data_IF_012429618822
#
_entry.id   IF_012429618822
#
_cell.length_a   1.000
_cell.length_b   1.000
_cell.length_c   1.000
_cell.angle_alpha   90.00
_cell.angle_beta   90.00
_cell.angle_gamma   90.00
#
_symmetry.space_group_name_H-M   'P 1'
#
loop_
_entity.id
_entity.type
_entity.pdbx_description
1 polymer ?
#
# COMPACT_ATOMS: atom_id res chain seq x y z
N UNK A 1 0.23 -13.95 22.87
CA UNK A 1 -0.49 -13.79 21.52
C UNK A 1 -0.22 -14.35 20.37
N UNK A 2 -0.57 -15.07 19.17
CA UNK A 2 -0.49 -15.71 18.31
C UNK A 2 -1.53 -14.78 17.23
N UNK A 3 -0.84 -14.32 15.91
CA UNK A 3 -1.15 -13.53 14.91
C UNK A 3 -1.15 -13.85 14.08
N UNK A 4 -2.21 -14.09 12.93
CA UNK A 4 -1.67 -14.46 11.44
C UNK A 4 -2.44 -13.31 10.06
N UNK A 5 -1.84 -12.62 9.41
CA UNK A 5 -2.26 -11.71 8.22
C UNK A 5 -1.69 -12.01 6.92
N UNK A 6 -1.20 -13.25 6.40
CA UNK A 6 -1.10 -13.47 5.31
C UNK A 6 0.12 -13.57 5.36
N UNK A 7 0.78 -13.14 6.10
CA UNK A 7 2.87 -13.51 6.11
C UNK A 7 3.14 -14.55 5.72
N UNK A 8 4.28 -14.47 5.23
CA UNK A 8 5.19 -15.71 5.05
C UNK A 8 5.04 -16.90 6.12
N UNK A 9 4.75 -18.38 6.78
CA UNK A 9 4.60 -18.37 7.90
C UNK A 9 5.84 -19.25 8.17
N UNK A 10 6.84 -19.56 7.03
CA UNK A 10 8.13 -20.54 7.25
C UNK A 10 9.16 -19.33 7.48
N UNK A 11 10.69 -20.10 8.91
CA UNK A 11 11.09 -19.35 8.90
C UNK A 11 12.32 -19.38 7.93
N UNK A 12 13.40 -18.10 7.96
CA UNK A 12 14.81 -18.27 7.04
C UNK A 12 15.05 -19.71 6.57
N UNK A 13 15.13 -20.19 7.45
CA UNK A 13 15.97 -21.54 6.91
C UNK A 13 14.86 -22.72 6.94
N UNK A 14 13.91 -22.27 6.44
CA UNK A 14 13.06 -23.34 5.95
C UNK A 14 13.26 -24.47 4.69
N UNK A 15 13.16 -25.50 4.76
CA UNK A 15 14.28 -26.27 3.69
C UNK A 15 14.04 -26.31 2.57
N UNK A 16 12.68 -26.10 2.23
CA UNK A 16 11.72 -26.76 0.98
C UNK A 16 11.50 -25.12 0.39
N UNK A 17 10.98 -25.14 -0.94
CA UNK A 17 10.81 -23.71 -1.24
C UNK A 17 8.97 -23.80 -1.47
N UNK A 18 8.77 -22.24 -0.67
CA UNK A 18 7.54 -22.24 -0.64
C UNK A 18 7.07 -21.07 -1.31
N UNK A 19 6.21 -21.78 -2.26
CA UNK A 19 5.33 -20.50 -3.27
C UNK A 19 4.49 -19.77 -2.51
N UNK A 20 4.50 -18.40 -2.75
CA UNK A 20 3.28 -17.66 -2.67
C UNK A 20 3.39 -16.61 -2.84
N UNK A 21 2.30 -15.23 -2.55
CA UNK A 21 2.74 -13.81 -2.82
C UNK A 21 2.44 -13.67 -1.15
N UNK A 22 3.48 -13.34 -0.51
CA UNK A 22 3.23 -13.21 1.28
C UNK A 22 3.53 -11.89 1.23
N UNK A 23 2.53 -10.47 1.08
CA UNK A 23 2.93 -9.11 1.73
C UNK A 23 2.75 -9.25 3.10
N UNK A 24 4.14 -8.54 3.56
CA UNK A 24 4.32 -8.49 4.83
C UNK A 24 3.53 -7.52 5.82
N UNK A 25 2.82 -6.47 5.08
CA UNK A 25 2.79 -5.20 5.76
C UNK A 25 1.40 -5.54 6.57
N UNK A 26 0.68 -5.80 6.31
CA UNK A 26 -0.78 -5.97 7.05
C UNK A 26 0.13 -7.28 8.55
N UNK A 27 0.38 -8.23 8.41
CA UNK A 27 1.39 -9.21 9.39
C UNK A 27 2.03 -7.95 10.50
N UNK A 28 2.90 -7.54 9.86
CA UNK A 28 3.85 -6.50 10.39
C UNK A 28 3.21 -5.07 11.05
N UNK A 29 1.73 -4.98 10.86
CA UNK A 29 0.79 -4.27 11.45
C UNK A 29 -0.04 -4.60 12.41
N UNK A 30 -0.65 -5.62 12.52
CA UNK A 30 -0.48 -6.56 13.63
C UNK A 30 0.04 -6.63 14.39
N UNK A 31 1.55 -7.00 14.32
CA UNK A 31 2.48 -7.49 15.07
C UNK A 31 2.51 -5.52 15.91
N UNK A 32 2.85 -5.07 15.08
CA UNK A 32 2.92 -3.32 15.83
C UNK A 32 1.73 -3.05 16.78
N UNK A 33 0.77 -3.65 16.58
CA UNK A 33 -0.21 -2.91 17.53
C UNK A 33 -0.54 -3.57 18.82
N UNK A 34 -0.31 -4.96 18.45
CA UNK A 34 -0.51 -6.33 19.68
C UNK A 34 0.62 -6.04 20.33
N UNK A 35 1.65 -5.18 19.96
CA UNK A 35 2.81 -4.95 20.59
C UNK A 35 3.09 -3.61 21.68
N UNK A 36 2.32 -2.73 21.15
CA UNK A 36 1.81 -1.23 21.42
C UNK A 36 1.06 -1.31 23.02
N UNK A 37 0.20 -2.42 23.62
CA UNK A 37 -0.18 -2.68 25.08
C UNK A 37 -0.04 -3.89 25.47
N UNK A 38 0.41 -4.17 26.40
CA UNK A 38 0.18 -5.41 27.60
C UNK A 38 -0.98 -6.17 27.60
N UNK A 39 -1.81 -5.43 27.01
CA UNK A 39 -3.69 -5.95 27.54
C UNK A 39 -4.57 -5.03 26.71
N UNK A 40 -5.05 -6.25 25.24
CA UNK A 40 -6.04 -5.47 24.85
C UNK A 40 -7.16 -5.91 24.98
N UNK A 41 -8.00 -4.60 24.42
CA UNK A 41 -9.91 -4.91 25.13
C UNK A 41 -10.60 -5.15 23.91
N UNK A 42 -11.61 -5.14 23.54
CA UNK A 42 -12.44 -5.10 22.48
C UNK A 42 -13.18 -4.01 21.72
N UNK A 43 -12.70 -2.62 22.07
CA UNK A 43 -12.77 -1.68 21.87
C UNK A 43 -11.55 -1.70 21.15
N UNK A 44 -10.23 -1.85 21.65
CA UNK A 44 -8.80 -1.99 20.92
C UNK A 44 -8.73 -2.84 19.91
N UNK A 45 -9.63 -4.11 19.87
CA UNK A 45 -9.30 -5.32 18.32
C UNK A 45 -10.44 -4.39 17.27
N UNK A 46 -11.88 -3.99 17.73
CA UNK A 46 -12.46 -2.96 17.00
C UNK A 46 -11.04 -1.78 16.27
N UNK A 47 -11.12 -1.68 17.22
CA UNK A 47 -9.97 -0.04 16.57
C UNK A 47 -8.81 -0.26 15.17
N UNK A 48 -8.24 -1.77 15.78
CA UNK A 48 -7.30 -2.19 14.97
C UNK A 48 -7.87 -3.08 13.70
N UNK A 49 -8.68 -3.70 13.89
CA UNK A 49 -9.66 -4.28 12.32
C UNK A 49 -10.36 -3.19 11.70
N UNK A 50 -10.17 -1.65 12.37
CA UNK A 50 -10.93 -1.05 11.21
C UNK A 50 -9.63 0.09 10.98
N UNK A 51 -8.36 -0.57 11.05
CA UNK A 51 -7.62 0.89 11.10
C UNK A 51 -7.12 0.40 9.24
N UNK A 52 -6.88 1.92 9.10
CA UNK A 52 -6.47 2.48 7.60
C UNK A 52 -4.93 2.50 7.65
N UNK A 53 -4.32 2.38 8.85
CA UNK A 53 -2.83 2.50 8.70
C UNK A 53 -2.21 1.85 7.60
N UNK A 54 -1.56 2.52 6.67
CA UNK A 54 -0.08 2.06 5.73
C UNK A 54 1.24 1.68 5.79
N UNK A 55 1.91 0.71 6.23
CA UNK A 55 2.93 0.72 6.41
C UNK A 55 3.55 0.60 5.33
N UNK A 56 3.13 -0.22 3.87
CA UNK A 56 4.05 0.69 2.36
C UNK A 56 4.21 2.04 2.77
N UNK A 57 3.20 3.23 2.83
CA UNK A 57 3.39 4.59 2.47
C UNK A 57 4.60 4.82 3.40
N UNK A 58 4.42 4.48 4.81
CA UNK A 58 5.36 4.58 5.72
C UNK A 58 6.27 4.65 5.43
N UNK A 59 7.25 3.34 4.85
CA UNK A 59 8.37 2.72 4.46
C UNK A 59 8.70 3.72 2.90
N UNK A 60 7.88 3.56 1.75
CA UNK A 60 7.64 3.85 0.73
C UNK A 60 8.22 5.62 1.11
N UNK A 61 7.80 6.49 1.76
CA UNK A 61 7.99 7.87 1.39
C UNK A 61 8.95 7.81 2.12
N UNK A 62 9.80 7.10 3.40
CA UNK A 62 10.71 7.27 4.24
C UNK A 62 12.07 7.75 2.86
N UNK A 63 12.15 6.72 2.19
CA UNK A 63 12.52 7.16 0.64
C UNK A 63 12.39 8.07 -0.08
N UNK A 64 11.52 7.63 -0.21
CA UNK A 64 10.93 8.54 -1.64
C UNK A 64 11.12 10.55 -1.27
N UNK A 65 10.96 10.77 -0.05
CA UNK A 65 10.71 12.03 0.54
C UNK A 65 12.24 12.77 0.93
N UNK A 66 12.84 11.56 1.38
CA UNK A 66 14.35 11.85 1.36
C UNK A 66 14.97 12.43 -0.12
N UNK A 67 15.01 11.79 -1.30
CA UNK A 67 16.58 11.67 -2.53
C UNK A 67 15.09 12.96 -3.37
N UNK A 68 13.69 13.16 -3.17
CA UNK A 68 12.95 14.98 -3.13
C UNK A 68 13.99 15.66 -3.54
N UNK A 69 13.99 16.39 -4.50
CA UNK A 69 14.66 17.70 -4.80
C UNK A 69 13.85 18.92 -4.11
N UNK A 70 14.69 20.15 -4.31
CA UNK A 70 14.23 21.02 -3.67
C UNK A 70 13.00 21.87 -4.50
N UNK A 71 12.87 21.64 -5.51
CA UNK A 71 11.88 21.88 -6.76
C UNK A 71 10.72 21.18 -5.92
N UNK A 72 10.60 20.04 -6.52
CA UNK A 72 9.42 18.92 -6.07
C UNK A 72 8.96 19.25 -4.62
N UNK A 73 10.05 19.21 -3.70
CA UNK A 73 9.64 19.46 -2.44
C UNK A 73 8.83 20.29 -1.78
N UNK A 74 8.63 21.78 -2.40
CA UNK A 74 7.97 23.10 -2.11
C UNK A 74 6.31 22.45 -2.84
N UNK A 75 6.66 21.44 -3.31
CA UNK A 75 5.01 21.17 -4.19
C UNK A 75 3.99 21.30 -2.98
N UNK A 76 3.04 21.33 -3.01
CA UNK A 76 1.38 21.13 -2.27
C UNK A 76 1.70 19.81 -2.08
N UNK A 77 1.54 18.87 -2.83
CA UNK A 77 1.52 17.06 -2.84
C UNK A 77 2.46 16.63 -1.99
N UNK A 78 4.20 17.22 -1.64
CA UNK A 78 5.00 16.82 -1.33
C UNK A 78 5.16 17.08 0.13
N UNK A 79 4.32 18.52 0.39
CA UNK A 79 3.74 18.91 1.62
C UNK A 79 2.63 18.17 2.11
N UNK A 80 2.14 17.77 1.47
CA UNK A 80 0.64 17.02 1.99
C UNK A 80 1.53 16.01 2.24
N UNK A 81 2.20 14.97 1.71
CA UNK A 81 2.75 13.79 1.78
C UNK A 81 3.91 13.71 3.29
N UNK A 82 4.34 14.81 3.06
CA UNK A 82 5.18 15.07 4.75
C UNK A 82 4.35 15.40 6.02
N UNK A 83 3.72 15.46 5.62
CA UNK A 83 2.64 15.72 6.81
C UNK A 83 1.91 14.44 7.61
N UNK A 84 1.63 13.88 6.17
CA UNK A 84 0.71 12.55 6.61
C UNK A 84 0.86 11.50 7.47
N UNK A 85 -0.23 10.77 8.25
CA UNK A 85 -0.06 9.92 9.44
C UNK A 85 -0.12 8.66 8.56
N UNK A 86 -0.18 8.75 7.28
CA UNK A 86 0.10 7.32 6.73
C UNK A 86 -1.85 6.86 6.90
N UNK A 87 -2.60 7.20 7.34
CA UNK A 87 -3.94 6.68 7.45
C UNK A 87 -4.79 6.70 5.88
N UNK A 88 -5.03 5.79 5.49
CA UNK A 88 -5.91 5.99 4.26
C UNK A 88 -7.49 6.51 4.58
N UNK A 89 -7.33 7.63 5.48
CA UNK A 89 -8.92 7.81 5.31
C UNK A 89 -9.56 8.43 3.99
N UNK A 90 -10.88 8.11 4.31
CA UNK A 90 -12.21 8.02 2.75
C UNK A 90 -11.78 9.45 2.55
N UNK A 91 -11.66 10.58 3.42
CA UNK A 91 -12.10 11.80 2.63
C UNK A 91 -10.39 12.83 3.11
N UNK A 92 -9.32 11.99 2.78
CA UNK A 92 -8.36 12.21 2.77
C UNK A 92 -7.51 12.12 1.43
N UNK A 93 -6.79 13.54 0.50
CA UNK A 93 -6.15 13.31 -0.66
C UNK A 93 -5.00 12.58 -0.68
N UNK A 94 -4.05 12.73 0.92
CA UNK A 94 -2.64 11.91 0.37
C UNK A 94 -2.13 10.20 0.09
N UNK A 95 -3.84 9.69 0.40
CA UNK A 95 -3.39 8.11 -0.18
C UNK A 95 -3.47 8.18 -1.64
N UNK A 96 -4.13 9.22 -2.41
CA UNK A 96 -4.65 9.26 -3.74
C UNK A 96 -3.08 9.71 -4.16
N UNK A 97 -2.26 10.37 -3.47
CA UNK A 97 -0.89 11.53 -3.81
C UNK A 97 0.24 10.37 -3.91
N UNK A 98 -0.01 9.55 -2.62
CA UNK A 98 0.99 8.59 -2.60
C UNK A 98 0.69 7.53 -3.81
N UNK A 99 -0.33 7.01 -3.63
CA UNK A 99 -0.82 5.84 -5.01
C UNK A 99 -0.33 5.96 -6.59
N UNK A 100 -0.78 7.33 -6.84
CA UNK A 100 -0.38 7.60 -8.02
C UNK A 100 1.07 7.69 -8.20
N UNK A 101 1.74 8.82 -7.28
CA UNK A 101 3.20 9.14 -7.38
C UNK A 101 3.97 7.45 -7.00
N UNK A 102 3.67 6.41 -6.27
CA UNK A 102 4.29 5.15 -5.95
C UNK A 102 4.00 4.31 -7.10
N UNK A 103 2.93 4.58 -8.11
CA UNK A 103 2.48 3.62 -9.60
C UNK A 103 3.20 4.12 -10.42
N UNK A 104 3.70 5.73 -10.44
CA UNK A 104 4.49 6.18 -11.92
C UNK A 104 5.54 5.74 -11.31
N UNK A 105 6.49 5.90 -10.19
CA UNK A 105 7.56 5.40 -9.88
C UNK A 105 7.52 3.74 -9.88
N UNK A 106 6.63 3.04 -10.28
CA UNK A 106 7.29 1.61 -10.03
C UNK A 106 7.05 1.37 -11.57
N UNK A 107 6.48 1.77 -11.99
CA UNK A 107 6.23 1.51 -13.50
C UNK A 107 7.53 1.84 -14.39
N UNK A 108 8.11 3.02 -13.87
CA UNK A 108 9.57 3.55 -14.10
C UNK A 108 10.95 2.62 -13.83
N UNK A 109 10.99 1.94 -12.75
CA UNK A 109 11.60 1.48 -12.28
C UNK A 109 11.93 -0.19 -12.64
N UNK A 110 10.81 -0.85 -13.17
CA UNK A 110 10.67 -2.02 -13.83
C UNK A 110 9.81 -2.00 -15.52
N UNK A 111 10.65 -0.71 -16.11
CA UNK A 111 10.31 -0.58 -17.31
C UNK A 111 10.89 -1.61 -18.24
N UNK A 112 11.59 -2.67 -17.53
CA UNK A 112 11.97 -3.68 -18.14
C UNK A 112 11.15 -5.17 -18.22
N UNK A 113 10.21 -5.07 -17.18
CA UNK A 113 9.49 -6.16 -16.86
C UNK A 113 8.29 -5.73 -17.46
N UNK A 114 7.95 -4.37 -17.49
CA UNK A 114 6.61 -4.10 -18.12
C UNK A 114 6.45 -3.97 -19.91
N UNK A 115 7.77 -3.27 -20.08
CA UNK A 115 8.26 -3.55 -21.74
C UNK A 115 7.96 -4.54 -22.35
N UNK A 116 8.32 -6.16 -21.48
CA UNK A 116 8.22 -7.64 -21.87
C UNK A 116 6.84 -8.21 -21.96
N UNK A 117 5.96 -7.86 -21.06
CA UNK A 117 4.89 -8.20 -20.85
C UNK A 117 3.90 -8.26 -21.87
N UNK A 118 3.91 -8.28 -23.12
CA UNK A 118 3.45 -8.28 -24.60
C UNK A 118 4.00 -9.91 -25.12
N UNK A 119 4.89 -9.96 -24.38
CA UNK A 119 5.94 -10.96 -25.13
C UNK A 119 6.27 -12.52 -24.24
N UNK A 120 5.96 -12.03 -23.13
CA UNK A 120 6.24 -13.35 -21.92
C UNK A 120 5.31 -12.56 -20.83
N UNK A 121 4.77 -13.75 -19.97
CA UNK A 121 3.89 -13.18 -18.95
C UNK A 121 4.59 -13.16 -17.55
N UNK A 122 5.16 -12.07 -17.02
CA UNK A 122 6.40 -11.65 -16.53
C UNK A 122 5.26 -11.32 -15.88
N UNK A 123 5.12 -11.39 -13.76
CA UNK A 123 4.59 -11.23 -12.93
C UNK A 123 5.42 -9.77 -12.92
N UNK A 124 4.30 -8.20 -12.35
CA UNK A 124 5.15 -7.15 -11.94
C UNK A 124 5.91 -7.62 -10.73
N UNK A 125 7.12 -6.83 -10.27
CA UNK A 125 7.27 -7.20 -8.86
C UNK A 125 6.43 -6.99 -8.09
N UNK A 126 6.44 -7.23 -6.87
CA UNK A 126 5.45 -6.56 -5.36
C UNK A 126 6.13 -5.61 -5.55
N UNK A 127 5.25 -4.91 -4.67
CA UNK A 127 5.70 -3.51 -3.73
C UNK A 127 6.48 -3.84 -2.91
N UNK A 128 6.34 -4.71 -1.71
CA UNK A 128 7.29 -4.79 -0.84
C UNK A 128 8.93 -5.31 -1.52
N UNK A 129 9.03 -5.67 -2.52
CA UNK A 129 10.28 -5.80 -3.04
C UNK A 129 10.55 -4.77 -3.74
N UNK A 130 10.14 -3.89 -4.09
CA UNK A 130 10.43 -2.76 -4.88
C UNK A 130 10.93 -1.72 -3.46
N UNK A 131 9.54 -1.80 -2.66
CA UNK A 131 10.45 -0.99 -1.28
C UNK A 131 11.84 -1.58 -0.40
N UNK A 132 11.76 -2.62 -0.73
CA UNK A 132 13.32 -3.30 0.17
C UNK A 132 14.30 -3.00 -0.95
N UNK A 133 14.03 -3.31 -2.41
CA UNK A 133 15.36 -2.91 -3.49
C UNK A 133 15.42 -1.49 -3.04
N UNK A 134 14.78 -0.82 -3.30
CA UNK A 134 15.41 0.74 -2.96
C UNK A 134 15.89 1.42 -1.86
N UNK A 135 15.79 0.22 -0.76
CA UNK A 135 16.14 0.81 0.69
C UNK A 135 17.53 0.09 0.48
N UNK A 136 17.78 -1.08 -0.19
CA UNK A 136 18.97 -1.89 -0.25
C UNK A 136 19.90 -1.89 -1.13
N UNK A 137 19.63 -0.98 -2.30
CA UNK A 137 20.67 -1.21 -3.87
C UNK A 137 20.56 0.10 -4.34
N UNK A 138 20.72 1.60 -3.71
CA UNK A 138 20.47 2.87 -3.95
C UNK A 138 21.40 3.44 -5.30
N UNK A 139 22.31 2.31 -5.31
CA UNK A 139 23.19 2.35 -6.74
C UNK A 139 22.90 1.15 -8.02
N UNK A 140 21.77 0.75 -8.01
CA UNK A 140 21.36 -0.44 -9.19
C UNK A 140 21.11 0.45 -10.47
N UNK A 141 21.55 -0.96 -11.38
CA UNK A 141 21.49 -0.34 -12.68
C UNK A 141 20.02 -0.34 -13.53
N UNK A 142 19.18 -0.79 -12.38
CA UNK A 142 17.87 -1.47 -12.72
C UNK A 142 16.95 0.53 -12.34
N UNK A 143 17.84 1.48 -12.11
CA UNK A 143 17.20 2.97 -12.58
C UNK A 143 17.58 3.14 -13.62
N UNK A 144 18.31 2.75 -14.57
CA UNK A 144 18.64 2.99 -15.89
C UNK A 144 17.64 2.70 -16.61
N UNK A 145 16.37 3.85 -17.60
CA UNK A 145 15.19 4.01 -18.17
C UNK A 145 15.98 3.57 -19.74
N UNK A 146 15.39 1.78 -20.11
CA UNK A 146 15.83 1.38 -21.23
C UNK A 146 15.49 2.92 -22.83
N UNK A 147 14.37 3.47 -22.55
CA UNK A 147 14.36 4.23 -23.47
C UNK A 147 14.62 5.55 -23.51
N UNK A 148 15.68 6.09 -23.03
CA UNK A 148 16.69 7.26 -22.61
C UNK A 148 17.93 7.01 -22.94
N UNK A 149 18.80 8.02 -23.12
CA UNK A 149 20.00 8.16 -23.61
C UNK A 149 20.65 8.37 -22.47
N UNK A 150 20.09 9.10 -21.05
CA UNK A 150 20.73 9.46 -19.85
C UNK A 150 20.34 7.89 -19.23
N UNK A 151 22.26 7.88 -18.43
CA UNK A 151 22.00 6.82 -17.36
C UNK A 151 20.88 7.37 -15.91
N UNK A 152 20.03 7.09 -15.74
CA UNK A 152 19.24 7.31 -14.67
C UNK A 152 19.71 6.97 -13.05
N UNK A 153 18.99 7.50 -12.03
CA UNK A 153 19.51 7.07 -10.60
C UNK A 153 18.56 6.87 -10.37
N UNK A 154 18.11 6.68 -8.61
CA UNK A 154 17.11 6.35 -8.16
C UNK A 154 16.67 8.00 -7.87
N UNK A 155 17.20 8.77 -7.23
CA UNK A 155 16.86 9.82 -7.17
C UNK A 155 16.30 10.41 -8.51
N UNK A 156 16.80 10.34 -9.99
CA UNK A 156 16.13 10.63 -11.15
C UNK A 156 14.95 10.05 -10.77
N UNK A 157 14.87 8.80 -11.02
CA UNK A 157 13.20 8.48 -11.50
C UNK A 157 12.56 8.99 -10.30
N UNK A 158 12.77 8.90 -8.98
CA UNK A 158 11.60 9.61 -7.90
C UNK A 158 11.50 10.83 -8.15
N UNK A 159 12.34 11.81 -8.43
CA UNK A 159 11.73 13.44 -8.93
C UNK A 159 11.24 13.21 -10.86
N UNK A 160 11.26 12.29 -11.36
CA UNK A 160 10.56 12.29 -12.63
C UNK A 160 9.23 12.04 -12.52
N UNK A 161 9.20 10.81 -11.45
CA UNK A 161 7.69 9.75 -11.00
C UNK A 161 7.15 10.82 -10.36
N UNK A 162 7.32 12.24 -9.82
CA UNK A 162 6.90 13.25 -8.89
C UNK A 162 6.52 14.25 -9.83
N UNK A 163 7.15 14.36 -10.98
CA UNK A 163 6.26 15.39 -11.66
C UNK A 163 5.77 14.75 -12.36
N UNK A 164 5.42 13.78 -13.16
CA UNK A 164 4.37 13.55 -14.16
C UNK A 164 3.18 13.64 -12.71
N UNK A 165 2.81 13.30 -12.33
CA UNK A 165 1.69 13.65 -10.99
C UNK A 165 1.73 15.18 -10.45
N UNK A 166 2.49 16.05 -10.36
CA UNK A 166 2.66 17.60 -9.98
C UNK A 166 1.48 18.15 -10.27
N UNK A 167 0.76 17.88 -11.51
CA UNK A 167 -0.54 18.66 -12.10
C UNK A 167 -1.81 18.29 -11.98
N UNK A 168 -1.82 16.56 -11.63
CA UNK A 168 -2.94 15.74 -11.23
C UNK A 168 -3.69 16.20 -10.77
N UNK A 169 -5.09 16.67 -10.82
CA UNK A 169 -6.34 16.99 -10.25
C UNK A 169 -6.24 15.60 -9.56
N UNK A 170 -6.68 15.75 -8.04
CA UNK A 170 -7.16 14.29 -7.24
C UNK A 170 -8.41 14.90 -6.36
N UNK A 171 -9.28 13.52 -6.70
CA UNK A 171 -9.91 13.57 -5.32
C UNK A 171 -9.86 13.10 -4.13
N UNK A 172 -10.56 12.84 -3.00
CA UNK A 172 -10.56 12.54 -1.92
C UNK A 172 -10.97 10.64 -2.28
N UNK A 173 -10.15 9.98 -1.17
CA UNK A 173 -10.04 8.94 -1.49
C UNK A 173 -10.87 7.69 -1.30
N UNK A 174 -12.25 8.38 -0.80
CA UNK A 174 -13.40 7.54 -1.34
C UNK A 174 -14.09 7.59 -2.38
N UNK A 175 -13.61 8.55 -3.31
CA UNK A 175 -14.38 9.29 -4.43
C UNK A 175 -13.37 8.14 -5.69
N UNK A 176 -12.63 8.37 -5.45
CA UNK A 176 -10.59 7.87 -6.37
C UNK A 176 -11.39 6.48 -5.95
N UNK A 177 -11.65 5.49 -5.09
CA UNK A 177 -11.93 4.30 -4.81
C UNK A 177 -13.15 4.18 -6.14
N UNK A 178 -14.28 4.44 -5.08
CA UNK A 178 -15.56 4.48 -6.10
C UNK A 178 -15.85 3.02 -5.19
N UNK A 179 -15.85 2.67 -3.81
CA UNK A 179 -16.28 1.32 -3.15
C UNK A 179 -17.75 0.91 -3.19
N UNK A 180 -17.77 -0.51 -3.46
CA UNK A 180 -18.72 -0.78 -4.05
C UNK A 180 -19.00 -2.11 -3.60
N UNK A 181 -20.50 -3.02 -3.34
CA UNK A 181 -21.33 -4.07 -2.86
C UNK A 181 -22.16 -4.40 -3.67
N UNK A 182 -21.69 -5.36 -5.01
CA UNK A 182 -22.45 -5.67 -5.86
C UNK A 182 -23.44 -6.42 -5.31
N UNK A 183 -24.82 -6.54 -5.58
CA UNK A 183 -25.66 -7.86 -5.45
C UNK A 183 -25.54 -8.77 -6.61
N UNK A 184 -26.00 -10.01 -6.15
CA UNK A 184 -25.56 -11.41 -7.07
C UNK A 184 -26.00 -11.37 -8.05
N UNK A 185 -27.50 -10.72 -8.17
CA UNK A 185 -27.98 -10.22 -9.35
C UNK A 185 -27.33 -9.26 -10.27
N UNK A 186 -26.52 -8.33 -9.81
CA UNK A 186 -25.75 -7.32 -10.71
C UNK A 186 -26.95 -6.01 -11.08
N UNK A 187 -27.99 -6.02 -10.29
CA UNK A 187 -28.79 -4.87 -10.54
C UNK A 187 -28.17 -3.75 -9.17
N UNK A 188 -28.07 -2.47 -10.11
CA UNK A 188 -27.60 -1.57 -9.33
C UNK A 188 -28.77 -0.96 -8.18
N UNK A 189 -30.24 -1.29 -8.66
CA UNK A 189 -30.97 -1.01 -7.39
C UNK A 189 -30.79 -2.01 -6.40
N UNK A 190 -30.23 -3.09 -6.21
CA UNK A 190 -29.88 -3.68 -5.15
C UNK A 190 -28.65 -3.99 -4.57
N UNK A 191 -27.63 -3.21 -5.26
CA UNK A 191 -26.14 -2.85 -5.05
C UNK A 191 -25.87 -1.88 -4.11
N UNK A 192 -25.08 -2.11 -3.22
CA UNK A 192 -24.53 -0.39 -2.61
C UNK A 192 -23.59 0.11 -3.48
N UNK A 193 -23.51 1.42 -3.57
CA UNK A 193 -22.45 2.01 -4.51
C UNK A 193 -21.98 3.42 -3.79
N UNK A 194 -21.25 4.15 -4.38
CA UNK A 194 -20.50 5.01 -4.16
C UNK A 194 -20.45 5.08 -2.12
N UNK A 195 -19.79 4.20 -2.10
CA UNK A 195 -19.41 3.67 -0.19
C UNK A 195 -18.26 4.73 0.55
N UNK A 196 -18.63 5.95 1.25
CA UNK A 196 -17.84 6.44 1.73
C UNK A 196 -16.89 5.82 2.79
N UNK A 197 -15.79 5.08 1.84
CA UNK A 197 -14.58 4.00 2.82
C UNK A 197 -13.25 4.41 2.99
N UNK A 198 -12.46 4.40 3.81
CA UNK A 198 -11.17 4.13 4.42
C UNK A 198 -10.32 2.90 3.60
N UNK A 199 -9.35 3.08 4.05
CA UNK A 199 -8.55 1.74 3.77
C UNK A 199 -7.80 1.59 2.64
N UNK A 200 -6.67 0.08 2.09
CA UNK A 200 -6.16 0.10 0.65
C UNK A 200 -5.64 -1.30 1.68
N UNK A 201 -5.53 -2.11 0.36
CA UNK A 201 -5.16 -3.89 0.10
C UNK A 201 -4.08 -4.09 1.02
N UNK A 202 -3.24 -3.14 1.53
CA UNK A 202 -2.08 -2.84 2.30
C UNK A 202 -2.40 -2.84 3.90
N UNK A 203 -3.32 -2.49 4.52
CA UNK A 203 -3.79 -1.94 5.79
C UNK A 203 -4.71 -3.07 6.31
N UNK A 204 -5.30 -3.11 7.60
CA UNK A 204 -5.95 -4.37 7.95
C UNK A 204 -7.41 -4.08 7.90
N UNK A 205 -7.92 -2.49 7.30
CA UNK A 205 -9.23 -2.05 6.84
C UNK A 205 -8.74 -2.46 5.35
N UNK A 206 -8.75 -3.75 4.71
CA UNK A 206 -8.21 -4.22 3.53
C UNK A 206 -9.34 -4.14 2.36
N UNK A 207 -10.12 -2.37 2.50
CA UNK A 207 -11.20 -2.28 1.49
C UNK A 207 -10.76 -1.47 0.50
N UNK A 208 -10.89 -2.35 -0.42
CA UNK A 208 -10.96 -1.97 -2.29
C UNK A 208 -12.07 -1.48 -2.93
N UNK A 209 -12.35 -1.28 -4.03
CA UNK A 209 -13.42 -1.00 -5.23
C UNK A 209 -14.38 -2.16 -4.88
N UNK A 210 -14.16 -3.26 -5.02
CA UNK A 210 -15.06 -4.34 -5.13
C UNK A 210 -14.81 -5.14 -4.27
N UNK A 211 -14.18 -5.17 -3.74
CA UNK A 211 -13.40 -6.19 -2.70
C UNK A 211 -12.99 -5.61 -1.06
N UNK A 212 -13.38 -6.25 -0.53
CA UNK A 212 -12.91 -5.98 1.35
C UNK A 212 -13.48 -6.94 2.18
N UNK A 213 -13.03 -6.46 3.63
CA UNK A 213 -13.43 -7.33 4.95
C UNK A 213 -15.03 -7.92 4.84
N UNK A 214 -15.35 -8.90 4.56
CA UNK A 214 -16.81 -9.08 4.71
C UNK A 214 -17.23 -9.76 5.55
N UNK A 215 -16.75 -10.15 6.69
CA UNK A 215 -16.82 -10.85 7.64
C UNK A 215 -15.72 -10.44 8.83
N UNK A 216 -15.99 -10.09 9.71
CA UNK A 216 -15.36 -9.46 11.20
C UNK A 216 -16.09 -9.90 11.97
N UNK A 217 -15.02 -10.99 13.32
CA UNK A 217 -15.28 -11.34 14.43
C UNK A 217 -14.61 -11.03 16.22
N UNK A 218 -15.05 -10.28 16.81
CA UNK A 218 -14.13 -10.05 18.43
C UNK A 218 -14.86 -10.96 19.58
N UNK A 219 -13.96 -12.13 19.68
CA UNK A 219 -14.72 -12.84 21.22
C UNK A 219 -14.08 -12.46 22.26
N UNK A 220 -14.63 -12.05 23.30
CA UNK A 220 -14.02 -11.60 24.33
C UNK A 220 -14.51 -12.99 25.28
N UNK A 221 -13.18 -13.50 25.67
CA UNK A 221 -13.07 -14.99 26.67
C UNK A 221 -13.46 -14.20 28.41
N UNK A 222 -14.32 -14.53 28.70
CA UNK A 222 -14.45 -14.90 30.19
C UNK A 222 -15.25 -15.92 31.18
N UNK A 223 -15.21 -16.10 32.04
CA UNK A 223 -15.22 -17.42 32.81
C UNK A 223 -16.69 -17.80 32.60
N UNK A 224 -17.71 -17.19 31.86
CA UNK A 224 -19.20 -17.34 31.85
C UNK A 224 -19.56 -16.89 30.00
N UNK A 225 -20.02 -17.81 29.23
CA UNK A 225 -20.21 -17.80 28.17
C UNK A 225 -21.67 -16.97 28.16
N UNK A 226 -21.62 -15.58 27.79
CA UNK A 226 -22.84 -14.36 27.38
C UNK A 226 -23.37 -14.70 25.72
#
# INVERSE_FOLDING_TARGET
YVSSANQYSATEDYPYYYNGNFEPYRGRTVHKYLTEKDTVDVAYMKMMQNSTFSMLAKEALAVMLHLLDSNNAIHAHAKGLKRWDFHYDANSLNPVRFDKWFTAFHQMLWDEIYTQQDQVALPNPDVWVTVNFIEKNPYSKFYDIKSTVKIETLSDLINQSFRQISDDTISPLAEEKNAQILHLTRLDAFSKLDINVGGTKHSLNAMQQKFGPSWRMIVALGDTPE
#
